data_IF_159869410421
#
_entry.id   IF_159869410421
#
_cell.length_a   1.000
_cell.length_b   1.000
_cell.length_c   1.000
_cell.angle_alpha   90.00
_cell.angle_beta   90.00
_cell.angle_gamma   90.00
#
_symmetry.space_group_name_H-M   'P 1'
#
loop_
_entity.id
_entity.type
_entity.pdbx_description
1 polymer ?
#
# COMPACT_ATOMS: atom_id res chain seq x y z
N UNK A 1 -8.06 -22.28 1.94
CA UNK A 1 -8.22 -20.49 1.74
C UNK A 1 -8.17 -20.05 3.17
N UNK A 2 -8.12 -21.02 4.96
CA UNK A 2 -7.73 -20.58 5.85
C UNK A 2 -6.09 -20.70 6.10
N UNK A 3 -5.64 -21.42 5.42
CA UNK A 3 -4.03 -21.77 5.37
C UNK A 3 -3.40 -20.58 4.37
N UNK A 4 -3.36 -19.84 3.57
CA UNK A 4 -2.77 -18.98 3.02
C UNK A 4 -2.77 -17.55 4.14
N UNK A 5 -3.89 -17.78 4.53
CA UNK A 5 -4.08 -16.36 5.63
C UNK A 5 -2.84 -16.71 6.81
N UNK A 6 -3.03 -17.62 7.06
CA UNK A 6 -1.64 -17.96 8.19
C UNK A 6 -0.28 -18.19 7.58
N UNK A 7 -0.35 -18.37 6.25
CA UNK A 7 1.20 -18.43 5.98
C UNK A 7 1.53 -16.69 5.39
N UNK A 8 0.65 -15.79 5.06
CA UNK A 8 0.75 -14.33 4.67
C UNK A 8 1.37 -13.87 6.26
N UNK A 9 0.47 -14.12 6.80
CA UNK A 9 0.25 -13.82 7.89
C UNK A 9 1.60 -13.43 8.88
N UNK A 10 2.53 -14.32 8.14
CA UNK A 10 4.18 -14.65 9.05
C UNK A 10 5.30 -14.22 7.63
N UNK A 11 5.08 -13.28 6.39
CA UNK A 11 5.94 -13.22 5.52
C UNK A 11 5.99 -11.79 5.72
N UNK A 12 7.40 -11.54 5.83
CA UNK A 12 8.16 -9.95 5.66
C UNK A 12 7.87 -9.41 4.23
N UNK A 13 7.16 -7.92 4.42
CA UNK A 13 7.99 -7.32 2.84
C UNK A 13 8.81 -7.05 2.83
N UNK A 14 9.13 -7.27 1.62
CA UNK A 14 10.69 -6.69 0.90
C UNK A 14 10.47 -5.00 1.15
N UNK A 15 11.19 -4.53 1.41
CA UNK A 15 11.24 -2.75 2.02
C UNK A 15 12.07 -2.14 0.84
N UNK A 16 11.93 -0.76 0.50
CA UNK A 16 12.93 -0.41 0.37
C UNK A 16 13.06 1.23 0.59
N UNK A 17 14.45 1.51 0.63
CA UNK A 17 14.91 2.77 1.81
C UNK A 17 15.25 3.65 0.46
N UNK A 18 14.78 4.65 0.06
CA UNK A 18 15.18 5.40 -0.67
C UNK A 18 16.51 6.33 -0.44
N UNK A 19 16.35 6.71 1.06
CA UNK A 19 17.08 7.70 1.18
C UNK A 19 18.55 7.19 1.37
N UNK A 20 18.38 5.72 1.78
CA UNK A 20 19.92 5.25 1.95
C UNK A 20 20.26 4.37 0.81
N UNK A 21 19.70 4.58 -0.46
CA UNK A 21 19.63 3.32 -1.29
C UNK A 21 19.94 2.17 -1.28
N UNK A 22 18.83 1.23 -0.41
CA UNK A 22 18.96 0.12 0.18
C UNK A 22 17.82 -0.67 0.30
N UNK A 23 18.11 -2.16 -0.18
CA UNK A 23 16.62 -3.14 -0.13
C UNK A 23 16.77 -3.97 1.08
N UNK A 24 15.82 -3.99 1.94
CA UNK A 24 15.98 -4.99 2.86
C UNK A 24 15.22 -5.74 2.74
N UNK A 25 15.49 -7.66 2.72
CA UNK A 25 14.72 -8.85 3.12
C UNK A 25 14.97 -9.41 4.14
N UNK A 26 13.80 -9.93 4.62
CA UNK A 26 13.65 -10.48 5.88
C UNK A 26 13.00 -11.82 5.48
N UNK A 27 14.06 -13.29 6.09
CA UNK A 27 13.62 -14.43 5.75
C UNK A 27 12.62 -14.95 6.93
N UNK A 28 11.17 -15.10 6.00
CA UNK A 28 10.26 -15.66 6.77
C UNK A 28 10.54 -16.81 8.37
N UNK A 29 11.58 -17.72 7.59
CA UNK A 29 12.10 -18.81 8.54
C UNK A 29 12.82 -18.38 9.51
N UNK A 30 14.42 -17.95 9.01
CA UNK A 30 15.58 -17.91 9.83
C UNK A 30 15.53 -16.41 10.52
N UNK A 31 14.42 -15.56 10.27
CA UNK A 31 14.21 -14.05 10.28
C UNK A 31 15.40 -13.32 10.33
N UNK A 32 16.70 -14.23 9.33
CA UNK A 32 18.01 -13.45 9.21
C UNK A 32 17.05 -11.65 8.14
N UNK A 33 17.87 -10.74 8.57
CA UNK A 33 17.72 -9.84 7.60
C UNK A 33 18.95 -9.74 6.78
N UNK A 34 18.47 -9.11 5.67
CA UNK A 34 19.17 -9.11 4.59
C UNK A 34 18.75 -7.72 3.80
N UNK A 35 20.21 -6.84 4.25
CA UNK A 35 20.03 -5.48 3.75
C UNK A 35 21.39 -5.32 2.01
N UNK A 36 20.82 -5.00 1.48
CA UNK A 36 21.75 -4.91 -0.07
C UNK A 36 21.72 -3.43 -0.65
N UNK A 37 22.37 -2.93 -1.24
CA UNK A 37 22.83 -1.48 -1.85
C UNK A 37 21.59 -1.57 -3.14
N UNK A 38 20.67 -0.63 -3.42
CA UNK A 38 20.26 -0.87 -4.55
C UNK A 38 20.84 -1.04 -6.03
N UNK A 39 21.98 -0.55 -5.92
CA UNK A 39 22.52 -0.86 -7.49
C UNK A 39 23.30 -2.10 -7.66
N UNK A 40 23.86 -2.86 -6.53
CA UNK A 40 23.65 -4.41 -7.08
C UNK A 40 22.59 -5.23 -7.34
N UNK A 41 21.16 -4.61 -7.27
CA UNK A 41 20.20 -5.50 -7.25
C UNK A 41 19.80 -5.62 -8.66
N UNK A 42 20.23 -7.10 -9.05
CA UNK A 42 19.86 -7.45 -10.40
C UNK A 42 17.88 -7.92 -10.46
N UNK A 43 17.38 -7.12 -11.40
CA UNK A 43 16.28 -7.44 -11.64
C UNK A 43 15.95 -8.11 -13.20
N UNK A 44 15.06 -9.08 -13.25
CA UNK A 44 14.54 -9.89 -14.72
C UNK A 44 13.25 -9.79 -14.94
N UNK A 45 12.72 -9.69 -16.23
CA UNK A 45 11.27 -10.49 -16.55
C UNK A 45 11.34 -11.66 -17.11
N UNK A 46 10.96 -12.81 -16.26
CA UNK A 46 10.62 -14.47 -16.61
C UNK A 46 9.41 -14.53 -17.79
N UNK A 47 9.21 -14.63 -18.80
CA UNK A 47 8.35 -15.12 -19.65
C UNK A 47 8.68 -16.71 -19.69
N UNK A 48 7.38 -17.90 -19.42
CA UNK A 48 7.25 -19.21 -19.88
C UNK A 48 6.27 -19.20 -20.39
N UNK A 49 5.96 -20.02 -20.92
CA UNK A 49 5.03 -20.68 -21.81
C UNK A 49 5.00 -22.10 -21.95
N UNK A 50 3.77 -22.79 -21.39
CA UNK A 50 3.80 -24.15 -21.47
C UNK A 50 2.50 -24.57 -22.31
N UNK A 51 2.77 -25.65 -23.43
CA UNK A 51 1.74 -26.33 -24.60
C UNK A 51 1.61 -27.49 -23.97
N UNK A 52 -0.13 -27.36 -23.82
CA UNK A 52 -0.87 -28.68 -23.58
C UNK A 52 -1.50 -28.84 -24.97
N UNK A 53 -2.04 -30.58 -24.74
CA UNK A 53 -3.18 -30.39 -25.40
C UNK A 53 -4.80 -30.10 -26.09
N UNK A 54 -4.47 -29.35 -24.60
CA UNK A 54 -5.99 -27.86 -24.03
C UNK A 54 -5.62 -26.60 -24.57
N UNK A 55 -4.49 -26.40 -24.78
CA UNK A 55 -4.00 -25.00 -24.97
C UNK A 55 -2.40 -24.73 -24.94
N UNK A 56 -2.57 -23.03 -25.05
CA UNK A 56 -0.97 -22.81 -24.35
C UNK A 56 -1.45 -21.87 -23.47
N UNK A 57 -0.45 -21.88 -22.19
CA UNK A 57 -0.60 -21.20 -21.06
C UNK A 57 0.66 -20.62 -21.02
N UNK A 58 0.29 -19.09 -21.00
CA UNK A 58 1.95 -18.33 -20.44
C UNK A 58 2.10 -17.64 -19.32
N UNK A 59 3.02 -18.04 -18.49
CA UNK A 59 3.03 -16.77 -17.67
C UNK A 59 3.98 -16.08 -16.99
N UNK A 60 4.14 -15.08 -16.44
CA UNK A 60 4.73 -14.10 -16.27
C UNK A 60 5.49 -14.01 -15.01
N UNK A 61 6.97 -13.23 -14.71
CA UNK A 61 7.66 -13.56 -13.60
C UNK A 61 7.97 -12.00 -13.14
N UNK A 62 7.89 -11.10 -12.49
CA UNK A 62 8.93 -10.45 -12.17
C UNK A 62 10.02 -11.15 -11.26
N UNK A 63 11.03 -10.95 -10.85
CA UNK A 63 12.62 -11.41 -10.41
C UNK A 63 13.29 -10.37 -10.29
N UNK A 64 13.72 -10.38 -9.20
CA UNK A 64 14.36 -9.68 -8.25
C UNK A 64 15.73 -10.89 -7.70
N UNK A 65 16.88 -10.41 -7.84
CA UNK A 65 18.19 -10.96 -7.04
C UNK A 65 18.85 -10.11 -6.02
N UNK A 66 18.92 -10.42 -4.83
CA UNK A 66 19.62 -9.66 -3.74
C UNK A 66 20.82 -10.62 -3.68
N UNK A 67 22.11 -10.25 -3.75
CA UNK A 67 22.95 -11.01 -3.56
C UNK A 67 23.57 -10.57 -2.11
N UNK A 68 24.16 -11.99 -1.14
CA UNK A 68 24.61 -12.05 0.06
C UNK A 68 25.88 -12.03 0.11
N UNK A 69 26.55 -11.46 0.16
CA UNK A 69 27.99 -11.17 -0.05
C UNK A 69 28.83 -12.30 1.05
N UNK A 70 28.28 -12.18 2.53
CA UNK A 70 27.90 -12.99 3.50
C UNK A 70 28.31 -14.49 3.03
N UNK A 71 27.65 -15.14 2.52
CA UNK A 71 27.32 -16.37 2.71
C UNK A 71 27.58 -16.85 0.90
N UNK A 72 27.80 -16.28 0.21
CA UNK A 72 28.04 -16.43 -1.38
C UNK A 72 26.99 -16.85 -1.95
N UNK A 73 25.39 -16.33 -1.63
CA UNK A 73 24.57 -16.83 -1.68
C UNK A 73 23.71 -15.43 -2.51
N UNK A 74 22.78 -16.01 -3.69
CA UNK A 74 21.53 -15.20 -4.24
C UNK A 74 19.99 -15.28 -3.51
N UNK A 75 19.62 -14.54 -2.75
CA UNK A 75 17.94 -14.74 -2.53
C UNK A 75 16.96 -14.20 -3.71
N UNK A 76 16.19 -14.89 -4.02
CA UNK A 76 15.26 -14.61 -5.14
C UNK A 76 13.71 -14.04 -4.84
N UNK A 77 13.76 -13.22 -5.13
CA UNK A 77 11.76 -12.42 -5.11
C UNK A 77 11.51 -12.43 -5.83
N UNK A 78 10.67 -13.22 -6.25
CA UNK A 78 9.50 -13.91 -7.30
C UNK A 78 8.22 -13.06 -7.43
N UNK A 79 7.52 -12.37 -7.96
CA UNK A 79 6.36 -12.04 -8.21
C UNK A 79 5.57 -12.43 -9.35
N UNK A 80 5.08 -13.59 -9.35
CA UNK A 80 3.99 -13.55 -10.55
C UNK A 80 2.93 -12.23 -11.13
N UNK A 81 2.93 -12.29 -12.60
CA UNK A 81 2.48 -10.75 -12.93
C UNK A 81 1.41 -11.38 -14.20
N UNK A 82 0.03 -10.69 -14.74
CA UNK A 82 -0.80 -10.97 -15.57
C UNK A 82 -0.31 -10.84 -16.72
N UNK A 83 0.94 -9.93 -17.43
CA UNK A 83 1.11 -9.93 -18.23
C UNK A 83 2.96 -9.55 -18.25
N UNK A 84 3.73 -9.38 -19.17
CA UNK A 84 5.02 -8.53 -19.06
C UNK A 84 5.04 -7.12 -19.00
N UNK A 85 3.54 -6.29 -19.88
CA UNK A 85 3.95 -4.95 -19.11
C UNK A 85 3.36 -4.50 -18.21
N UNK A 86 2.68 -5.75 -17.02
CA UNK A 86 2.74 -5.64 -16.14
C UNK A 86 3.83 -5.80 -14.98
N UNK A 87 4.74 -7.14 -15.33
CA UNK A 87 6.22 -7.08 -15.35
C UNK A 87 6.75 -5.86 -15.13
N UNK A 88 7.19 -5.57 -16.70
CA UNK A 88 7.90 -4.35 -16.85
C UNK A 88 7.29 -2.77 -15.67
N UNK A 89 5.97 -2.76 -15.65
CA UNK A 89 5.67 -1.53 -15.23
C UNK A 89 5.47 -1.38 -13.63
N UNK A 90 5.80 -2.76 -12.82
CA UNK A 90 6.18 -2.87 -11.64
C UNK A 90 7.82 -2.56 -11.48
N UNK A 91 8.42 -2.72 -12.20
CA UNK A 91 10.15 -2.56 -12.12
C UNK A 91 10.23 -1.22 -12.53
N UNK A 92 9.44 -0.87 -13.61
CA UNK A 92 9.35 0.89 -13.70
C UNK A 92 8.70 1.63 -12.34
N UNK A 93 8.11 1.21 -11.54
CA UNK A 93 7.51 1.77 -10.56
C UNK A 93 8.27 2.04 -9.51
N UNK A 94 9.01 0.70 -9.22
CA UNK A 94 10.06 0.45 -8.05
C UNK A 94 10.84 1.58 -8.37
N UNK A 95 11.93 1.63 -9.65
CA UNK A 95 13.05 2.08 -10.05
C UNK A 95 12.20 3.97 -9.66
N UNK A 96 11.43 4.36 -10.35
CA UNK A 96 10.72 5.90 -10.15
C UNK A 96 10.61 5.74 -8.74
N UNK A 97 10.44 5.40 -7.66
CA UNK A 97 10.15 5.56 -6.57
C UNK A 97 11.88 5.58 -5.97
N UNK A 98 12.35 4.57 -6.58
CA UNK A 98 14.17 4.58 -5.77
C UNK A 98 15.10 5.81 -6.51
N UNK A 99 14.57 6.07 -7.56
CA UNK A 99 15.35 7.03 -8.06
C UNK A 99 14.90 8.54 -7.71
N UNK A 100 13.64 8.85 -8.20
CA UNK A 100 12.66 9.90 -8.79
C UNK A 100 12.12 10.19 -7.12
N UNK A 101 11.94 9.41 -6.35
CA UNK A 101 11.15 9.53 -5.71
C UNK A 101 9.30 9.27 -5.80
N UNK A 102 8.46 9.46 -4.75
CA UNK A 102 6.93 9.38 -4.88
C UNK A 102 6.74 10.19 -6.13
N UNK A 103 6.40 9.87 -7.50
CA UNK A 103 6.00 11.06 -8.23
C UNK A 103 4.15 10.87 -8.21
N UNK A 104 3.71 9.68 -7.47
CA UNK A 104 2.28 9.71 -7.20
C UNK A 104 1.75 10.65 -5.66
N UNK A 105 2.91 11.17 -5.37
CA UNK A 105 2.38 12.05 -4.20
C UNK A 105 1.02 13.23 -4.81
N UNK A 106 0.72 12.99 -6.12
CA UNK A 106 -0.14 14.22 -6.97
C UNK A 106 -1.41 12.89 -6.80
N UNK A 107 -2.46 13.58 -6.22
CA UNK A 107 -3.91 12.92 -6.35
C UNK A 107 -3.98 12.75 -7.86
N UNK A 108 -4.38 11.55 -7.78
CA UNK A 108 -4.99 11.08 -9.09
C UNK A 108 -5.22 12.30 -9.65
N UNK A 109 -4.73 12.69 -10.95
CA UNK A 109 -4.93 13.99 -11.91
C UNK A 109 -6.51 14.07 -12.03
N UNK A 110 -7.43 12.98 -11.42
CA UNK A 110 -8.87 12.86 -11.70
C UNK A 110 -9.16 13.43 -10.20
N UNK A 111 -8.70 12.88 -9.34
CA UNK A 111 -9.42 13.86 -7.74
C UNK A 111 -8.47 14.65 -7.70
N UNK A 112 -7.40 15.25 -8.50
CA UNK A 112 -6.73 16.52 -8.07
C UNK A 112 -7.36 17.83 -8.71
N UNK A 113 -8.02 17.15 -10.13
CA UNK A 113 -9.00 18.27 -10.95
C UNK A 113 -10.62 18.10 -10.40
N UNK A 114 -10.63 17.24 -9.14
CA UNK A 114 -12.09 17.45 -8.60
C UNK A 114 -11.93 17.86 -7.13
N UNK A 115 -10.62 18.22 -6.86
CA UNK A 115 -10.19 18.72 -5.68
C UNK A 115 -10.21 17.69 -4.38
N UNK A 116 -10.74 16.79 -4.48
CA UNK A 116 -10.58 15.83 -3.70
C UNK A 116 -9.65 15.14 -2.69
N UNK A 117 -9.04 15.44 -1.57
CA UNK A 117 -7.78 14.76 -0.87
C UNK A 117 -8.69 13.66 -0.30
N UNK A 118 -7.57 12.41 -0.75
CA UNK A 118 -8.11 11.32 0.56
C UNK A 118 -7.19 11.41 1.61
N UNK A 119 -8.07 11.28 2.67
CA UNK A 119 -7.39 10.69 4.02
C UNK A 119 -6.23 9.86 4.47
N UNK A 120 -5.66 9.74 4.88
CA UNK A 120 -4.49 8.37 5.48
C UNK A 120 -5.33 7.54 5.35
N UNK A 121 -6.69 7.26 6.49
CA UNK A 121 -7.03 5.83 6.41
C UNK A 121 -7.99 5.76 5.06
N UNK A 122 -8.02 6.78 4.43
CA UNK A 122 -8.90 5.76 3.05
C UNK A 122 -7.79 5.71 2.01
N UNK A 123 -6.20 5.66 2.42
CA UNK A 123 -5.40 5.40 1.27
C UNK A 123 -4.96 4.02 1.97
N UNK A 124 -5.73 3.14 2.98
CA UNK A 124 -5.39 1.83 3.41
C UNK A 124 -5.54 0.66 2.80
N UNK A 125 -4.84 0.14 2.30
CA UNK A 125 -5.35 -0.96 1.20
C UNK A 125 -5.96 -2.47 1.41
N UNK A 126 -6.45 -2.34 2.69
CA UNK A 126 -6.95 -3.23 3.48
C UNK A 126 -8.75 -2.84 3.84
N UNK A 127 -9.59 -3.39 4.34
CA UNK A 127 -10.66 -3.22 5.16
C UNK A 127 -10.50 -3.36 6.88
N UNK A 128 -11.06 -2.69 7.31
CA UNK A 128 -10.82 -2.79 8.96
C UNK A 128 -11.41 -1.66 9.60
N UNK A 129 -11.39 -1.41 10.54
CA UNK A 129 -11.98 -0.10 11.82
C UNK A 129 -11.83 0.96 10.81
N UNK A 130 -11.22 1.55 10.45
CA UNK A 130 -11.10 2.77 9.39
C UNK A 130 -12.07 2.96 8.12
N UNK A 131 -12.49 1.64 7.71
CA UNK A 131 -13.23 1.64 6.68
C UNK A 131 -14.67 2.23 7.50
N UNK A 132 -15.35 1.23 8.07
CA UNK A 132 -16.20 1.65 9.51
C UNK A 132 -16.31 3.11 9.66
N UNK A 133 -15.16 3.24 9.50
CA UNK A 133 -15.58 5.24 10.10
C UNK A 133 -15.57 5.94 8.93
N UNK A 134 -14.44 5.45 7.58
CA UNK A 134 -14.99 6.07 6.39
C UNK A 134 -17.25 6.09 5.80
N UNK A 135 -16.82 5.08 6.33
CA UNK A 135 -18.75 5.06 6.11
C UNK A 135 -19.63 5.85 6.86
N UNK A 136 -19.39 5.76 8.18
CA UNK A 136 -19.70 6.67 9.14
C UNK A 136 -19.65 8.16 8.46
N UNK A 137 -18.74 8.57 8.27
CA UNK A 137 -18.59 10.25 7.59
C UNK A 137 -19.28 10.28 6.04
N UNK A 138 -19.46 9.27 5.32
CA UNK A 138 -20.04 9.40 4.25
C UNK A 138 -22.07 9.20 4.73
N UNK A 139 -22.40 8.49 5.56
CA UNK A 139 -23.59 8.86 6.30
C UNK A 139 -23.81 10.39 6.92
N UNK A 140 -22.45 10.95 7.44
CA UNK A 140 -22.95 12.16 8.02
C UNK A 140 -22.84 13.13 6.93
N UNK A 141 -22.18 13.13 5.58
CA UNK A 141 -21.63 13.56 4.72
C UNK A 141 -23.49 13.92 3.92
N UNK A 142 -24.41 12.31 3.51
CA UNK A 142 -25.47 12.54 3.01
C UNK A 142 -26.34 13.11 3.83
N UNK A 143 -26.40 13.20 5.60
CA UNK A 143 -27.45 14.03 5.69
C UNK A 143 -26.73 15.40 6.25
N UNK A 144 -25.98 15.78 5.09
CA UNK A 144 -25.08 17.15 5.47
C UNK A 144 -24.82 17.77 6.46
N UNK A 145 -24.34 16.80 7.45
CA UNK A 145 -23.95 17.45 9.02
C UNK A 145 -22.61 17.70 9.19
N UNK A 146 -22.16 17.41 8.32
CA UNK A 146 -20.35 17.95 7.67
C UNK A 146 -20.37 19.03 7.39
N UNK A 147 -21.40 20.00 6.89
CA UNK A 147 -21.06 21.25 5.92
C UNK A 147 -20.57 22.46 6.97
N UNK A 148 -19.79 23.31 6.14
CA UNK A 148 -19.50 24.53 7.22
C UNK A 148 -20.60 25.31 7.90
N UNK A 149 -21.98 25.19 7.38
CA UNK A 149 -22.99 25.78 8.11
C UNK A 149 -23.20 25.44 8.86
N UNK A 150 -22.87 24.63 10.39
CA UNK A 150 -23.19 24.64 11.25
C UNK A 150 -23.80 25.33 12.38
N UNK A 151 -23.40 26.35 11.84
CA UNK A 151 -24.13 27.50 13.24
C UNK A 151 -25.29 28.22 12.36
N UNK A 152 -25.26 27.67 11.71
CA UNK A 152 -26.40 28.76 10.96
C UNK A 152 -28.02 28.23 11.36
N UNK A 153 -28.80 28.91 11.81
CA UNK A 153 -30.26 28.77 12.28
C UNK A 153 -30.68 28.07 10.09
N UNK A 154 -31.96 27.42 10.62
CA UNK A 154 -32.73 26.68 9.74
C UNK A 154 -32.57 27.90 8.10
N UNK A 155 -33.35 29.56 8.64
CA UNK A 155 -33.83 30.21 7.76
C UNK A 155 -32.71 30.90 7.11
N UNK A 156 -31.52 31.12 8.04
CA UNK A 156 -29.62 31.64 6.78
C UNK A 156 -29.59 30.41 6.52
N UNK A 157 -29.55 29.39 6.56
CA UNK A 157 -29.68 28.19 5.55
C UNK A 157 -29.68 28.14 4.21
N UNK A 158 -31.32 28.20 4.50
CA UNK A 158 -32.36 28.50 3.25
C UNK A 158 -31.79 29.85 2.68
N UNK A 159 -31.72 30.85 3.20
CA UNK A 159 -31.30 31.87 2.14
C UNK A 159 -29.80 32.07 1.54
N UNK A 160 -28.80 31.35 2.03
CA UNK A 160 -27.71 31.11 1.82
C UNK A 160 -27.45 29.99 0.92
N UNK A 161 -28.22 29.38 0.09
CA UNK A 161 -28.37 28.08 -1.06
C UNK A 161 -28.40 26.72 -0.28
N UNK A 162 -27.88 26.59 0.93
CA UNK A 162 -28.09 25.38 1.61
C UNK A 162 -28.90 24.38 2.21
N UNK A 163 -28.72 23.19 1.61
CA UNK A 163 -29.69 22.15 1.70
C UNK A 163 -30.35 21.52 2.85
N UNK A 164 -31.69 21.15 3.14
CA UNK A 164 -31.81 21.01 4.91
C UNK A 164 -31.29 19.85 5.10
N UNK A 165 -30.81 20.23 6.84
CA UNK A 165 -29.80 18.47 7.03
C UNK A 165 -30.87 17.91 8.09
N UNK A 166 -29.99 16.27 7.56
CA UNK A 166 -31.42 15.03 7.98
C UNK A 166 -30.15 14.70 8.85
N UNK A 167 -30.51 14.30 10.15
CA UNK A 167 -30.22 13.54 10.82
C UNK A 167 -30.26 11.39 10.61
N UNK A 168 -31.14 11.48 9.49
CA UNK A 168 -32.43 10.14 9.45
C UNK A 168 -30.94 9.17 8.69
N UNK A 169 -30.15 9.36 7.70
CA UNK A 169 -28.93 8.90 7.14
C UNK A 169 -29.06 8.47 8.21
N UNK A 170 -28.08 9.09 8.93
CA UNK A 170 -26.93 8.55 10.42
C UNK A 170 -27.48 7.85 11.02
N UNK A 171 -28.75 7.54 11.38
CA UNK A 171 -29.54 7.15 12.33
C UNK A 171 -29.64 5.99 11.96
N UNK A 172 -30.07 5.79 10.04
CA UNK A 172 -30.98 4.43 9.87
C UNK A 172 -29.56 3.85 9.46
N UNK A 173 -28.46 4.27 8.91
CA UNK A 173 -26.99 4.11 8.97
C UNK A 173 -26.60 3.30 10.53
N UNK A 174 -26.43 3.38 11.31
CA UNK A 174 -26.18 3.01 12.54
C UNK A 174 -27.02 1.66 12.85
N UNK A 175 -28.83 1.95 12.69
CA UNK A 175 -29.77 1.16 13.27
C UNK A 175 -29.75 -0.47 12.27
N UNK A 176 -28.89 0.22 11.02
CA UNK A 176 -28.68 -1.34 9.96
C UNK A 176 -27.43 -1.57 10.10
N UNK A 177 -26.45 -1.25 10.58
CA UNK A 177 -25.06 -1.93 10.87
C UNK A 177 -24.91 -2.58 12.43
N UNK A 178 -25.87 -1.71 13.51
CA UNK A 178 -26.15 -3.15 14.74
C UNK A 178 -27.09 -4.00 14.22
N UNK A 179 -28.04 -4.08 13.62
CA UNK A 179 -29.06 -5.23 13.29
C UNK A 179 -27.68 -6.12 12.09
N UNK A 180 -27.14 -5.73 11.93
CA UNK A 180 -25.89 -6.95 10.76
C UNK A 180 -24.61 -7.29 11.67
N UNK A 181 -24.34 -6.47 12.74
CA UNK A 181 -23.09 -6.71 13.48
C UNK A 181 -21.94 -6.14 12.86
N UNK A 182 -22.26 -5.43 11.96
CA UNK A 182 -21.04 -5.28 10.93
C UNK A 182 -19.93 -4.61 11.31
N UNK A 183 -19.61 -4.18 12.35
CA UNK A 183 -18.80 -3.31 13.01
C UNK A 183 -18.13 -4.54 13.66
N UNK A 184 -18.50 -5.68 14.19
CA UNK A 184 -17.77 -6.65 15.05
C UNK A 184 -16.94 -7.21 13.43
N UNK A 185 -17.52 -7.59 12.08
CA UNK A 185 -16.93 -7.56 11.38
C UNK A 185 -15.40 -7.20 10.81
N UNK A 186 -16.05 -5.70 10.80
CA UNK A 186 -14.54 -4.54 10.64
C UNK A 186 -13.65 -4.49 11.62
N UNK A 187 -14.29 -5.20 13.14
CA UNK A 187 -12.54 -5.35 14.27
C UNK A 187 -11.90 -6.98 13.74
N UNK A 188 -12.47 -7.86 13.39
CA UNK A 188 -12.29 -9.28 13.24
C UNK A 188 -11.23 -8.77 11.92
N UNK A 189 -11.38 -8.04 10.78
CA UNK A 189 -10.88 -7.86 10.11
C UNK A 189 -9.41 -7.21 10.19
N UNK A 190 -9.84 -5.84 10.99
CA UNK A 190 -8.29 -4.99 11.52
C UNK A 190 -7.88 -6.23 12.85
N UNK A 191 -8.02 -6.96 13.24
CA UNK A 191 -7.77 -7.86 13.91
C UNK A 191 -6.63 -9.13 13.38
N UNK A 192 -7.04 -9.71 12.49
CA UNK A 192 -6.84 -10.40 11.19
C UNK A 192 -5.63 -10.04 10.69
N UNK A 193 -5.92 -8.72 10.00
CA UNK A 193 -4.47 -8.11 9.52
C UNK A 193 -3.54 -7.63 10.67
N UNK A 194 -3.80 -6.83 11.65
CA UNK A 194 -2.86 -6.58 12.65
C UNK A 194 -2.16 -8.14 13.27
N UNK A 195 -2.74 -8.82 13.70
CA UNK A 195 -2.42 -10.36 13.78
C UNK A 195 -1.64 -10.81 12.83
N UNK A 196 -1.55 -10.79 10.99
CA UNK A 196 -0.71 -10.97 10.21
C UNK A 196 0.53 -10.88 9.64
N UNK A 197 0.40 -9.30 10.86
CA UNK A 197 2.26 -8.60 10.48
C UNK A 197 3.09 -8.98 11.63
N UNK A 198 4.13 -9.81 11.29
CA UNK A 198 5.20 -10.38 12.08
C UNK A 198 5.73 -8.68 12.26
N UNK A 199 5.81 -8.58 13.62
CA UNK A 199 7.45 -7.52 14.51
C UNK A 199 8.34 -7.26 13.63
N UNK A 200 8.61 -6.31 13.05
CA UNK A 200 9.87 -6.39 12.80
C UNK A 200 11.15 -6.05 13.64
N UNK A 201 12.25 -6.58 12.92
CA UNK A 201 13.45 -6.91 13.92
C UNK A 201 13.51 -5.69 14.40
N UNK A 202 14.50 -4.87 15.79
CA UNK A 202 14.64 -3.51 16.03
C UNK A 202 15.69 -3.00 14.96
N UNK A 203 16.67 -3.89 14.33
CA UNK A 203 17.29 -3.37 13.54
C UNK A 203 17.21 -2.55 12.05
N UNK A 204 15.84 -3.31 12.02
CA UNK A 204 14.98 -3.05 10.72
C UNK A 204 14.20 -1.60 10.99
N UNK A 205 13.71 -1.51 12.07
CA UNK A 205 13.02 -0.81 12.35
C UNK A 205 14.00 0.83 12.67
N UNK A 206 15.43 0.36 13.26
CA UNK A 206 16.13 1.72 13.35
C UNK A 206 16.70 2.20 11.86
N UNK A 207 16.80 0.84 10.79
CA UNK A 207 17.09 1.12 9.81
C UNK A 207 15.71 2.30 8.38
N UNK A 208 14.78 1.90 9.01
CA UNK A 208 13.43 2.69 8.26
C UNK A 208 13.59 3.89 8.52
N UNK A 209 14.07 4.43 9.75
CA UNK A 209 14.02 5.61 10.66
C UNK A 209 14.57 7.13 9.78
N UNK A 210 14.05 7.62 9.81
CA UNK A 210 14.03 9.05 8.18
C UNK A 210 15.43 9.20 8.60
N UNK A 211 16.22 9.79 7.84
CA UNK A 211 17.43 10.53 7.63
C UNK A 211 17.26 12.26 7.31
N UNK A 212 18.38 12.91 7.49
CA UNK A 212 18.41 13.97 7.18
C UNK A 212 18.64 14.16 5.98
N UNK A 213 18.31 15.02 4.94
CA UNK A 213 18.61 15.21 3.76
C UNK A 213 20.39 15.00 3.36
N UNK A 214 21.11 16.11 3.90
CA UNK A 214 22.47 15.72 4.13
C UNK A 214 22.87 14.64 4.30
N UNK A 215 22.51 13.60 4.70
CA UNK A 215 23.28 12.23 4.55
C UNK A 215 22.42 11.04 3.64
N UNK A 216 21.44 11.67 2.48
CA UNK A 216 21.13 10.81 1.61
C UNK A 216 21.99 10.48 0.62
N UNK A 217 21.88 9.13 0.42
CA UNK A 217 23.26 8.69 -0.51
C UNK A 217 22.58 9.02 -1.80
N UNK A 218 23.71 9.31 -2.95
CA UNK A 218 23.62 9.51 -3.68
C UNK A 218 23.38 8.54 -5.02
N UNK A 219 22.79 8.45 -6.14
CA UNK A 219 23.48 7.83 -7.25
C UNK A 219 24.52 7.71 -7.77
N UNK A 220 25.27 6.51 -8.30
CA UNK A 220 26.60 6.48 -8.58
C UNK A 220 26.51 6.69 -10.03
N UNK A 221 27.68 7.92 -10.22
CA UNK A 221 28.30 7.80 -11.94
C UNK A 221 27.82 6.54 -12.31
N UNK A 222 27.91 5.30 -12.25
CA UNK A 222 27.62 4.75 -13.31
C UNK A 222 26.16 4.37 -13.61
N UNK A 223 25.33 4.88 -12.62
CA UNK A 223 23.79 4.80 -12.80
C UNK A 223 23.51 6.08 -13.42
N UNK A 224 24.09 7.12 -12.99
CA UNK A 224 23.89 8.14 -14.01
C UNK A 224 24.21 8.31 -15.16
N UNK A 225 24.96 7.35 -15.60
CA UNK A 225 25.13 7.37 -17.27
C UNK A 225 25.14 6.19 -17.75
N UNK A 226 23.76 5.58 -17.12
CA UNK A 226 23.23 4.61 -17.83
C UNK A 226 21.07 4.82 -18.11
N UNK A 227 20.97 5.93 -17.41
CA UNK A 227 19.86 6.85 -17.67
C UNK A 227 20.09 8.48 -18.29
#
# INVERSE_FOLDING_TARGET
MLSNVRTLAKSYPVRFNRQRREVCYIDDTTHRVLIVPWESVVAWVARSQGVTSYGAMRDYTFGMGLEDEERDTVQFILSAQPSDAHALGMWTSIRNYMEDGELVDTPNPMLAALGITLSEDELKPYEGLHTFEIERLDARALGRLDDGGGHLTAEERKRWGYSKRSPWPLRWWYVRRMIVFWKMLYLIAEWAHRKGRPTLPESVQAWSQPLPPEQWAQPSPALRKAN
#
